data_IF_481234479159
#
_entry.id   IF_481234479159
#
_cell.length_a   1.000
_cell.length_b   1.000
_cell.length_c   1.000
_cell.angle_alpha   90.00
_cell.angle_beta   90.00
_cell.angle_gamma   90.00
#
_symmetry.space_group_name_H-M   'P 1'
#
loop_
_entity.id
_entity.type
_entity.pdbx_description
1 polymer ?
#
# COMPACT_ATOMS: atom_id res chain seq x y z
N UNK A 1 25.84 52.29 -66.21
CA UNK A 1 26.05 52.70 -64.41
C UNK A 1 26.07 51.10 -63.97
N UNK A 2 27.57 50.72 -63.42
CA UNK A 2 27.89 49.22 -62.61
C UNK A 2 27.07 49.19 -61.58
N UNK A 3 26.92 47.52 -61.47
CA UNK A 3 27.85 46.79 -60.17
C UNK A 3 27.46 46.18 -59.86
N UNK A 4 28.74 45.03 -59.80
CA UNK A 4 29.16 43.67 -59.29
C UNK A 4 28.01 43.19 -58.44
N UNK A 5 27.16 42.06 -58.05
CA UNK A 5 27.74 40.75 -56.91
C UNK A 5 27.91 39.52 -57.52
N UNK A 6 28.94 38.89 -57.55
CA UNK A 6 29.52 37.37 -56.53
C UNK A 6 29.11 37.67 -55.63
N UNK A 7 27.90 36.38 -55.21
CA UNK A 7 27.62 35.82 -54.04
C UNK A 7 27.49 34.23 -54.46
N UNK A 8 28.79 33.12 -54.26
CA UNK A 8 28.78 32.19 -53.72
C UNK A 8 28.22 31.03 -54.29
N UNK A 9 28.96 29.78 -55.23
CA UNK A 9 29.82 29.35 -54.10
C UNK A 9 28.86 28.19 -53.05
N UNK A 10 28.71 26.78 -53.32
CA UNK A 10 28.26 26.19 -52.76
C UNK A 10 26.98 26.08 -52.12
N UNK A 11 25.99 25.18 -53.15
CA UNK A 11 25.06 24.26 -52.55
C UNK A 11 24.88 22.82 -52.65
N UNK A 12 26.18 22.62 -52.96
CA UNK A 12 26.13 20.68 -53.09
C UNK A 12 24.81 20.32 -51.58
N UNK A 13 24.24 20.70 -52.29
CA UNK A 13 22.69 20.22 -51.31
C UNK A 13 22.97 18.38 -51.41
N UNK A 14 23.48 18.05 -49.97
CA UNK A 14 23.18 16.61 -50.27
C UNK A 14 22.42 16.04 -49.44
N UNK A 15 21.42 15.48 -50.50
CA UNK A 15 20.41 14.59 -50.20
C UNK A 15 20.31 13.83 -48.60
N UNK A 16 20.46 14.54 -47.99
CA UNK A 16 21.20 13.68 -46.25
C UNK A 16 20.13 12.55 -46.38
N UNK A 17 19.94 11.69 -46.89
CA UNK A 17 18.99 10.17 -46.69
C UNK A 17 18.27 10.71 -44.89
N UNK A 18 17.24 11.02 -45.15
CA UNK A 18 16.38 10.99 -43.97
C UNK A 18 15.83 9.97 -43.70
N UNK A 19 16.46 9.30 -42.12
CA UNK A 19 15.74 7.74 -41.57
C UNK A 19 14.76 8.32 -40.89
N UNK A 20 13.90 7.61 -40.98
CA UNK A 20 12.18 7.50 -40.40
C UNK A 20 12.30 7.45 -38.65
N UNK A 21 11.92 8.44 -37.83
CA UNK A 21 12.21 8.06 -36.22
C UNK A 21 11.44 6.66 -35.98
N UNK A 22 12.11 6.07 -34.96
CA UNK A 22 11.58 4.43 -34.69
C UNK A 22 10.08 5.06 -33.88
N UNK A 23 9.78 4.32 -33.52
CA UNK A 23 8.20 4.00 -32.94
C UNK A 23 8.68 4.93 -31.46
N UNK A 24 7.69 5.44 -30.58
CA UNK A 24 7.78 5.72 -28.86
C UNK A 24 8.33 3.83 -28.36
N UNK A 25 8.44 3.63 -27.07
CA UNK A 25 8.78 2.22 -26.18
C UNK A 25 7.32 2.49 -25.96
N UNK A 26 5.85 1.21 -25.73
CA UNK A 26 4.96 0.92 -24.82
C UNK A 26 5.30 1.66 -23.36
N UNK A 27 4.30 2.46 -23.06
CA UNK A 27 4.13 2.91 -21.57
C UNK A 27 3.91 1.72 -20.57
N UNK A 28 5.05 1.48 -19.95
CA UNK A 28 4.94 0.36 -18.73
C UNK A 28 3.90 1.11 -17.50
N UNK A 29 2.67 0.55 -16.97
CA UNK A 29 1.74 1.04 -16.53
C UNK A 29 2.71 0.49 -14.97
N UNK A 30 2.20 1.35 -13.89
CA UNK A 30 2.20 1.83 -12.56
C UNK A 30 2.56 0.17 -11.98
N UNK A 31 3.70 -0.28 -10.89
CA UNK A 31 3.44 -1.45 -10.30
C UNK A 31 2.76 -1.42 -9.50
N UNK A 32 2.00 -2.22 -9.42
CA UNK A 32 0.80 -3.00 -8.48
C UNK A 32 1.09 -2.42 -6.97
N UNK A 33 0.65 -2.48 -5.95
CA UNK A 33 0.51 -1.85 -4.35
C UNK A 33 0.75 -4.12 -4.23
N UNK A 34 1.60 -4.73 -3.15
CA UNK A 34 1.43 -5.74 -2.91
C UNK A 34 0.47 -5.70 -1.80
N UNK A 35 -0.35 -7.49 -2.39
CA UNK A 35 -1.78 -7.53 -1.84
C UNK A 35 -1.78 -7.44 -0.05
N UNK A 36 -2.73 -7.02 0.55
CA UNK A 36 -2.54 -6.54 1.93
C UNK A 36 -2.89 -7.93 2.66
N UNK A 37 -1.81 -7.89 3.87
CA UNK A 37 -1.62 -9.25 4.84
C UNK A 37 -3.46 -9.49 5.33
N UNK A 38 -3.88 -10.41 5.12
CA UNK A 38 -4.74 -11.51 5.78
C UNK A 38 -5.27 -11.38 7.12
N UNK A 39 -6.10 -11.12 8.35
CA UNK A 39 -6.27 -11.25 9.36
C UNK A 39 -6.65 -12.06 9.87
N UNK A 40 -5.88 -12.61 10.91
CA UNK A 40 -5.98 -14.28 11.68
C UNK A 40 -7.34 -14.35 11.38
N UNK A 41 -8.26 -15.49 12.03
CA UNK A 41 -9.53 -15.91 12.20
C UNK A 41 -9.48 -15.73 13.67
N UNK A 42 -10.38 -14.53 13.73
CA UNK A 42 -10.76 -14.22 15.25
C UNK A 42 -11.87 -14.72 15.80
N UNK A 43 -12.77 -15.96 14.90
CA UNK A 43 -13.91 -16.66 15.12
C UNK A 43 -13.13 -17.76 16.28
N UNK A 44 -13.35 -17.69 17.45
CA UNK A 44 -13.29 -19.27 18.09
C UNK A 44 -13.75 -20.47 17.54
N UNK A 45 -13.08 -21.54 17.83
CA UNK A 45 -13.29 -23.06 17.02
C UNK A 45 -14.64 -23.36 17.87
N UNK A 46 -15.61 -23.37 17.15
CA UNK A 46 -17.05 -24.02 17.94
C UNK A 46 -16.70 -25.09 18.69
N UNK A 47 -15.92 -25.87 18.30
CA UNK A 47 -15.63 -27.37 18.91
C UNK A 47 -14.76 -27.53 19.74
N UNK A 48 -14.25 -26.76 20.14
CA UNK A 48 -13.20 -26.17 21.36
C UNK A 48 -14.32 -26.20 22.73
N UNK A 49 -13.68 -26.69 23.24
CA UNK A 49 -14.39 -26.94 25.07
C UNK A 49 -14.16 -25.33 25.29
N UNK A 50 -15.30 -24.75 26.17
CA UNK A 50 -15.17 -23.47 27.16
C UNK A 50 -13.91 -23.83 28.15
N UNK A 51 -13.68 -22.27 28.75
CA UNK A 51 -12.48 -22.29 29.70
C UNK A 51 -13.56 -22.90 30.84
N UNK A 52 -12.57 -23.12 32.08
CA UNK A 52 -13.51 -23.34 33.07
C UNK A 52 -14.16 -22.00 33.85
N UNK A 53 -15.27 -22.09 34.75
CA UNK A 53 -15.31 -20.69 35.31
C UNK A 53 -14.21 -20.90 36.75
N UNK A 54 -13.81 -19.67 37.27
CA UNK A 54 -13.18 -19.60 38.63
C UNK A 54 -13.92 -20.64 39.29
N UNK A 55 -12.83 -21.18 40.16
CA UNK A 55 -13.49 -22.36 41.22
C UNK A 55 -14.10 -21.40 42.42
N UNK A 56 -13.42 -20.18 42.64
CA UNK A 56 -14.06 -19.33 43.67
C UNK A 56 -14.64 -18.36 43.28
N UNK A 57 -15.75 -18.08 43.87
CA UNK A 57 -16.12 -16.24 44.26
C UNK A 57 -15.20 -15.49 43.95
N UNK A 58 -14.98 -14.19 42.65
CA UNK A 58 -14.17 -13.29 43.02
C UNK A 58 -13.58 -12.59 44.02
N UNK A 59 -14.45 -12.57 45.35
CA UNK A 59 -14.79 -12.31 46.45
C UNK A 59 -15.30 -12.77 47.77
N UNK A 60 -15.15 -12.72 49.37
CA UNK A 60 -16.34 -12.93 49.76
C UNK A 60 -17.59 -12.65 49.74
N UNK A 61 -18.58 -13.50 49.75
CA UNK A 61 -19.72 -13.33 49.75
C UNK A 61 -20.59 -12.03 50.81
N UNK A 62 -21.18 -11.17 50.39
CA UNK A 62 -21.83 -10.25 51.27
C UNK A 62 -22.46 -10.56 52.70
N UNK A 63 -21.90 -9.78 53.88
CA UNK A 63 -22.71 -9.94 54.91
C UNK A 63 -23.76 -10.63 55.10
N UNK A 64 -24.00 -11.11 55.61
CA UNK A 64 -25.68 -11.76 55.58
C UNK A 64 -26.55 -11.20 56.54
N UNK A 65 -28.05 -11.10 56.33
CA UNK A 65 -29.08 -10.34 57.25
C UNK A 65 -28.33 -10.62 58.66
N UNK A 66 -27.94 -10.11 59.95
CA UNK A 66 -27.98 -9.77 61.04
C UNK A 66 -25.94 -9.93 61.22
N UNK A 67 -25.46 -9.97 60.21
CA UNK A 67 -24.12 -10.06 60.14
C UNK A 67 -23.65 -9.07 60.57
N UNK A 68 -22.99 -8.26 61.96
CA UNK A 68 -22.66 -7.21 61.81
C UNK A 68 -21.13 -6.97 61.41
N UNK A 69 -20.46 -5.86 61.14
CA UNK A 69 -19.03 -5.64 60.79
C UNK A 69 -18.48 -6.07 62.12
N UNK A 70 -17.34 -6.92 62.24
CA UNK A 70 -16.12 -7.03 63.06
C UNK A 70 -15.49 -5.58 63.38
N UNK A 71 -16.34 -4.79 64.15
CA UNK A 71 -15.65 -3.26 64.20
C UNK A 71 -14.43 -4.10 65.31
N UNK A 72 -13.51 -4.11 65.10
CA UNK A 72 -12.26 -4.24 66.05
C UNK A 72 -11.84 -2.47 66.32
#
# INVERSE_FOLDING_TARGET
MSLNMSIRASDDARFEAQTPQPPDPPVTPPDQPPPTPIPPDTNPDPTREPPEPPSQPIGDPPPGPGDQPHVQ
#
